data_IF_349754886617
#
_entry.id   IF_349754886617
#
_cell.length_a   1.000
_cell.length_b   1.000
_cell.length_c   1.000
_cell.angle_alpha   90.00
_cell.angle_beta   90.00
_cell.angle_gamma   90.00
#
_symmetry.space_group_name_H-M   'P 1'
#
loop_
_entity.id
_entity.type
_entity.pdbx_description
1 polymer ?
#
# COMPACT_ATOMS: atom_id res chain seq x y z
N UNK A 1 -36.01 43.02 -26.14
CA UNK A 1 -35.29 43.39 -24.24
C UNK A 1 -34.94 41.93 -24.22
N UNK A 2 -33.84 41.28 -23.64
CA UNK A 2 -32.59 41.97 -23.50
C UNK A 2 -31.55 41.16 -23.84
N UNK A 3 -30.23 41.42 -24.18
CA UNK A 3 -29.12 40.54 -23.99
C UNK A 3 -28.75 39.61 -23.00
N UNK A 4 -27.83 39.09 -22.38
CA UNK A 4 -26.79 38.95 -21.47
C UNK A 4 -25.55 37.97 -22.12
N UNK A 5 -24.43 38.56 -22.39
CA UNK A 5 -23.11 38.14 -22.91
C UNK A 5 -22.24 37.07 -22.02
N UNK A 6 -22.24 35.66 -22.22
CA UNK A 6 -20.90 35.46 -22.08
C UNK A 6 -19.48 35.80 -21.65
N UNK A 7 -19.20 36.32 -20.21
CA UNK A 7 -18.11 36.55 -20.09
C UNK A 7 -17.06 35.53 -19.25
N UNK A 8 -16.05 35.35 -20.17
CA UNK A 8 -14.88 34.37 -19.90
C UNK A 8 -14.15 34.92 -19.29
N UNK A 9 -13.46 34.43 -17.68
CA UNK A 9 -12.21 35.12 -16.89
C UNK A 9 -10.90 34.32 -16.63
N UNK A 10 -10.31 35.00 -17.19
CA UNK A 10 -8.75 34.97 -17.56
C UNK A 10 -7.92 34.22 -16.79
N UNK A 11 -7.34 33.33 -17.17
CA UNK A 11 -6.14 32.24 -15.85
C UNK A 11 -5.24 32.45 -16.84
N UNK A 12 -3.65 32.78 -16.60
CA UNK A 12 -2.44 33.05 -16.70
C UNK A 12 -2.06 31.29 -17.48
N UNK A 13 -1.42 31.18 -18.71
CA UNK A 13 -0.53 29.94 -18.47
C UNK A 13 0.72 30.28 -19.16
N UNK A 14 1.60 29.72 -18.04
CA UNK A 14 3.21 29.98 -18.57
C UNK A 14 3.68 29.03 -19.23
N UNK A 15 4.47 29.88 -20.14
CA UNK A 15 5.15 29.54 -21.29
C UNK A 15 5.79 28.33 -21.49
N UNK A 16 4.88 27.49 -22.41
CA UNK A 16 6.07 26.41 -23.35
C UNK A 16 6.51 27.04 -24.37
N UNK A 17 7.88 27.02 -24.29
CA UNK A 17 8.71 27.52 -25.52
C UNK A 17 8.34 26.44 -26.73
N UNK A 18 7.91 26.66 -27.54
CA UNK A 18 7.52 26.09 -29.32
C UNK A 18 9.14 25.56 -29.84
N UNK A 19 9.06 24.28 -30.20
CA UNK A 19 10.24 24.27 -31.01
C UNK A 19 10.05 24.20 -32.30
N UNK A 20 10.50 25.07 -32.79
CA UNK A 20 9.89 25.27 -34.19
C UNK A 20 11.54 26.69 -34.86
N UNK A 21 12.19 25.83 -35.46
CA UNK A 21 13.85 26.63 -35.98
C UNK A 21 14.42 25.51 -36.56
N UNK A 22 14.01 24.62 -37.75
CA UNK A 22 15.41 24.04 -38.47
C UNK A 22 14.29 24.17 -40.29
N UNK A 23 14.91 25.74 -40.70
CA UNK A 23 14.47 25.64 -42.27
C UNK A 23 16.00 25.71 -42.34
N UNK A 24 16.36 25.18 -43.65
CA UNK A 24 17.82 25.56 -43.62
C UNK A 24 17.64 26.78 -45.09
N UNK A 25 17.78 27.71 -45.03
CA UNK A 25 17.93 28.44 -45.64
C UNK A 25 19.27 27.88 -46.34
N UNK A 26 19.07 28.33 -47.61
CA UNK A 26 20.22 27.65 -49.18
C UNK A 26 21.14 29.14 -49.23
N UNK A 27 22.31 29.33 -48.56
CA UNK A 27 23.02 30.27 -48.92
C UNK A 27 23.44 30.26 -50.20
N UNK A 28 23.52 30.60 -51.40
CA UNK A 28 24.02 30.72 -52.66
C UNK A 28 25.60 31.66 -52.01
N UNK A 29 26.55 30.92 -52.13
CA UNK A 29 28.04 31.88 -52.33
C UNK A 29 29.17 31.76 -53.37
N UNK A 30 28.64 33.06 -54.11
CA UNK A 30 29.70 33.47 -55.10
C UNK A 30 30.73 33.91 -54.76
N UNK A 31 32.00 33.67 -55.75
CA UNK A 31 33.42 33.97 -55.21
C UNK A 31 34.61 33.14 -55.37
N UNK A 32 34.89 32.72 -56.46
CA UNK A 32 36.49 31.88 -56.94
C UNK A 32 37.52 32.71 -56.07
N UNK A 33 37.99 32.45 -54.57
CA UNK A 33 39.25 32.83 -54.57
C UNK A 33 40.57 31.83 -54.43
N UNK A 34 41.20 31.69 -54.86
CA UNK A 34 42.32 30.47 -54.42
C UNK A 34 43.40 31.61 -52.75
N UNK A 35 42.71 30.40 -51.81
CA UNK A 35 43.91 30.88 -50.86
C UNK A 35 45.16 29.77 -50.61
N UNK A 36 46.11 29.84 -50.67
CA UNK A 36 47.11 28.94 -50.61
C UNK A 36 46.95 28.01 -49.60
N UNK A 37 47.95 26.94 -49.22
CA UNK A 37 47.30 25.91 -47.84
C UNK A 37 48.69 26.31 -47.47
N UNK A 38 48.54 27.47 -46.70
CA UNK A 38 49.57 26.65 -45.82
C UNK A 38 49.36 25.99 -44.18
N UNK A 39 50.45 25.67 -44.26
CA UNK A 39 49.85 24.15 -43.27
C UNK A 39 50.06 24.44 -41.94
N UNK A 40 48.75 23.70 -41.43
CA UNK A 40 48.53 24.08 -40.07
C UNK A 40 49.06 23.72 -39.18
N UNK A 41 50.09 24.53 -38.44
CA UNK A 41 50.32 24.33 -37.07
C UNK A 41 49.68 23.74 -35.90
N UNK A 42 49.73 21.99 -35.69
CA UNK A 42 48.50 21.66 -35.23
C UNK A 42 48.67 22.39 -33.72
N UNK A 43 47.91 23.39 -33.67
CA UNK A 43 47.65 23.44 -32.25
C UNK A 43 47.09 22.70 -31.38
N UNK A 44 47.64 21.83 -30.40
CA UNK A 44 47.44 21.08 -29.80
C UNK A 44 46.13 21.68 -28.62
N UNK A 45 45.33 21.66 -28.99
CA UNK A 45 43.87 21.70 -28.43
C UNK A 45 43.65 20.80 -26.99
N UNK A 46 44.55 21.25 -25.84
CA UNK A 46 44.47 20.58 -24.32
C UNK A 46 43.19 19.79 -24.41
N UNK A 47 42.53 18.95 -24.71
CA UNK A 47 41.16 18.11 -24.82
C UNK A 47 40.61 18.21 -23.24
N UNK A 48 39.83 19.15 -22.71
CA UNK A 48 39.19 19.07 -22.15
C UNK A 48 37.94 18.18 -21.65
N UNK A 49 38.97 17.36 -20.93
CA UNK A 49 38.04 15.77 -20.76
C UNK A 49 36.93 16.17 -19.48
N UNK A 50 35.34 16.37 -20.06
CA UNK A 50 34.68 16.62 -19.24
C UNK A 50 34.38 15.14 -18.81
N UNK A 51 34.68 14.49 -17.71
CA UNK A 51 34.30 13.61 -16.91
C UNK A 51 32.96 13.81 -16.59
N UNK A 52 32.04 13.24 -17.17
CA UNK A 52 30.57 12.90 -16.92
C UNK A 52 30.61 12.08 -15.31
N UNK A 53 30.29 12.41 -14.17
CA UNK A 53 30.32 12.03 -12.60
C UNK A 53 28.80 11.75 -12.76
N UNK A 54 28.30 10.22 -12.85
CA UNK A 54 27.13 10.20 -12.84
C UNK A 54 27.24 9.82 -11.40
N UNK A 55 26.47 10.65 -11.01
CA UNK A 55 25.70 11.07 -9.43
C UNK A 55 25.22 9.27 -8.98
N UNK A 56 25.87 8.46 -8.73
CA UNK A 56 25.26 7.25 -7.85
C UNK A 56 23.90 7.99 -6.61
N UNK A 57 23.62 7.64 -6.79
CA UNK A 57 22.48 7.14 -5.83
C UNK A 57 22.91 6.99 -4.78
N UNK A 58 22.91 8.16 -3.34
CA UNK A 58 23.49 7.41 -2.51
C UNK A 58 22.22 5.57 -1.79
N UNK A 59 23.11 4.68 -1.73
CA UNK A 59 22.28 3.26 -1.00
C UNK A 59 21.96 3.94 0.27
N UNK A 60 20.75 3.96 0.84
CA UNK A 60 20.73 3.77 2.38
C UNK A 60 21.23 2.51 2.70
N UNK A 61 21.65 2.13 3.84
CA UNK A 61 22.08 1.03 4.40
C UNK A 61 21.33 0.25 5.19
N UNK A 62 20.68 1.48 5.78
CA UNK A 62 19.76 1.44 7.46
C UNK A 62 18.81 2.04 7.66
N UNK A 63 17.63 1.66 7.50
CA UNK A 63 16.24 2.67 7.40
C UNK A 63 15.70 2.69 8.86
N UNK A 64 15.60 3.28 9.78
CA UNK A 64 15.44 3.61 11.11
C UNK A 64 13.72 3.41 10.92
N UNK A 65 12.49 3.55 10.88
CA UNK A 65 11.45 4.35 11.45
C UNK A 65 11.16 5.04 12.08
N UNK A 66 10.68 6.04 11.60
CA UNK A 66 10.61 6.90 13.06
C UNK A 66 9.02 6.91 13.52
N UNK A 67 8.99 7.40 15.38
CA UNK A 67 7.66 7.15 15.77
C UNK A 67 6.79 6.06 15.44
N UNK A 68 5.77 6.17 14.59
CA UNK A 68 4.84 4.88 15.16
C UNK A 68 4.76 3.94 13.78
N UNK A 69 6.21 4.26 12.81
CA UNK A 69 6.16 3.46 11.93
C UNK A 69 6.97 2.38 12.03
N UNK A 70 6.51 1.47 10.79
CA UNK A 70 7.28 0.45 11.13
C UNK A 70 7.34 -0.30 9.93
N UNK A 71 8.92 -0.95 9.10
CA UNK A 71 9.56 -1.28 7.98
C UNK A 71 8.75 -2.98 7.86
N UNK A 72 8.46 -3.48 7.20
CA UNK A 72 7.79 -4.75 6.97
C UNK A 72 8.42 -4.91 5.54
N UNK A 73 9.23 -6.19 5.53
CA UNK A 73 9.25 -6.75 4.09
C UNK A 73 8.27 -7.73 3.65
N UNK A 74 7.69 -7.30 2.54
CA UNK A 74 6.51 -8.01 2.00
C UNK A 74 7.56 -9.73 1.92
N UNK A 75 6.57 -10.42 2.12
CA UNK A 75 6.47 -11.97 1.76
C UNK A 75 6.68 -11.94 0.43
N UNK A 76 7.26 -13.00 -0.27
CA UNK A 76 7.52 -13.16 -2.01
C UNK A 76 6.16 -14.22 -1.84
N UNK A 77 4.97 -13.76 -2.75
CA UNK A 77 3.46 -14.80 -2.98
C UNK A 77 4.13 -16.24 -3.57
N UNK A 78 3.65 -17.28 -3.38
CA UNK A 78 4.40 -18.43 -3.99
C UNK A 78 3.58 -18.24 -5.30
N UNK A 79 4.16 -18.08 -6.37
CA UNK A 79 4.29 -18.12 -8.01
C UNK A 79 3.41 -19.79 -8.21
N UNK A 80 4.00 -21.00 -7.54
CA UNK A 80 3.37 -21.72 -8.00
C UNK A 80 2.39 -22.72 -6.63
N UNK A 81 1.35 -22.74 -7.37
CA UNK A 81 0.45 -23.91 -6.55
C UNK A 81 1.21 -25.17 -6.56
N UNK A 82 0.74 -25.64 -5.21
CA UNK A 82 0.99 -27.08 -4.81
C UNK A 82 1.51 -28.10 -6.43
N UNK A 83 0.09 -27.97 -7.41
CA UNK A 83 0.55 -28.68 -8.23
C UNK A 83 1.60 -27.94 -9.43
N UNK A 84 2.10 -27.30 -9.34
CA UNK A 84 2.66 -27.00 -10.31
C UNK A 84 2.69 -25.78 -11.26
N UNK A 85 1.45 -25.52 -11.56
CA UNK A 85 0.86 -24.75 -12.21
C UNK A 85 1.10 -23.27 -12.01
N UNK A 86 1.48 -22.50 -12.93
CA UNK A 86 2.17 -20.98 -12.90
C UNK A 86 0.80 -19.93 -12.43
N UNK A 87 0.44 -19.29 -11.72
CA UNK A 87 -0.76 -18.50 -11.51
C UNK A 87 -0.04 -17.20 -12.39
N UNK A 88 -1.06 -16.72 -13.16
CA UNK A 88 -0.54 -15.38 -13.84
C UNK A 88 -0.49 -14.54 -13.26
N UNK A 89 0.49 -13.23 -12.81
CA UNK A 89 0.94 -12.29 -12.38
C UNK A 89 -0.63 -11.11 -11.90
N UNK A 90 -1.82 -11.20 -12.83
CA UNK A 90 -2.85 -10.79 -12.34
C UNK A 90 -4.09 -11.50 -11.33
N UNK A 91 -3.56 -12.78 -11.21
CA UNK A 91 -4.31 -13.83 -10.25
C UNK A 91 -3.83 -14.26 -8.58
N UNK A 92 -2.38 -13.53 -8.80
CA UNK A 92 -1.69 -13.87 -7.54
C UNK A 92 -2.12 -12.12 -6.46
N UNK A 93 -2.95 -12.50 -5.52
CA UNK A 93 -3.04 -11.19 -4.83
C UNK A 93 -1.80 -10.91 -4.43
N UNK A 94 -1.42 -9.84 -3.65
CA UNK A 94 -0.49 -8.94 -3.40
C UNK A 94 -0.67 -9.69 -1.93
N UNK A 95 0.16 -10.43 -1.23
CA UNK A 95 0.41 -10.74 0.17
C UNK A 95 0.22 -10.12 0.62
N UNK A 96 -1.52 -9.48 1.60
CA UNK A 96 -1.28 -8.33 2.60
C UNK A 96 -0.29 -9.49 4.00
N UNK A 97 0.42 -10.19 4.20
CA UNK A 97 1.52 -10.08 4.53
C UNK A 97 3.09 -9.98 4.36
N UNK A 98 3.66 -10.02 5.91
CA UNK A 98 5.30 -9.14 5.46
C UNK A 98 5.91 -9.94 7.07
N UNK A 99 7.53 -9.62 7.08
CA UNK A 99 7.61 -10.07 8.20
C UNK A 99 8.51 -8.44 8.65
N UNK A 100 8.30 -8.81 9.82
CA UNK A 100 8.78 -7.03 10.45
C UNK A 100 10.58 -6.81 10.35
N UNK A 101 10.98 -5.92 9.87
CA UNK A 101 12.74 -5.67 10.01
C UNK A 101 12.76 -4.80 10.83
N UNK A 102 12.16 -3.35 10.83
CA UNK A 102 12.62 -2.36 12.65
C UNK A 102 10.87 -2.21 12.63
N UNK A 103 11.18 -1.70 14.03
CA UNK A 103 10.40 -1.06 14.47
C UNK A 103 10.43 0.55 14.71
N UNK A 104 9.79 1.53 14.76
CA UNK A 104 10.02 3.16 15.57
C UNK A 104 9.75 2.39 16.70
N UNK A 105 9.95 4.12 17.25
CA UNK A 105 9.84 4.15 18.72
C UNK A 105 8.41 4.54 19.43
N UNK A 106 7.54 4.33 18.31
CA UNK A 106 5.84 4.19 19.01
C UNK A 106 5.37 5.63 19.08
N UNK A 107 4.31 5.46 19.35
CA UNK A 107 3.08 6.55 19.58
C UNK A 107 3.44 7.54 20.63
N UNK A 108 4.09 9.04 20.77
CA UNK A 108 4.05 9.76 21.70
C UNK A 108 2.69 10.42 22.15
N UNK A 109 2.26 9.56 23.27
CA UNK A 109 0.51 10.88 23.86
C UNK A 109 1.12 11.50 25.02
N UNK A 110 1.89 12.96 24.67
CA UNK A 110 1.80 13.88 25.55
C UNK A 110 3.60 13.48 25.96
N UNK A 111 3.35 13.15 27.05
CA UNK A 111 4.45 13.01 28.02
C UNK A 111 4.59 11.01 28.32
N UNK A 112 3.91 10.31 27.58
CA UNK A 112 4.26 8.81 28.06
C UNK A 112 4.28 8.38 25.94
N UNK A 113 5.31 7.56 26.09
CA UNK A 113 5.60 6.84 25.10
C UNK A 113 4.42 5.59 25.06
N UNK A 114 4.09 5.08 24.47
CA UNK A 114 2.94 3.93 24.05
C UNK A 114 3.50 3.50 22.81
N UNK A 115 4.71 2.22 23.21
CA UNK A 115 5.59 1.08 22.67
C UNK A 115 4.36 0.31 21.36
N UNK A 116 5.05 0.14 20.00
CA UNK A 116 4.61 -0.90 19.37
C UNK A 116 4.43 -2.03 19.65
N UNK A 117 3.38 -2.72 19.52
CA UNK A 117 2.65 -4.15 20.19
C UNK A 117 3.65 -5.15 19.56
N UNK A 118 4.29 -4.61 18.38
CA UNK A 118 5.09 -5.91 17.24
C UNK A 118 6.44 -5.85 17.61
N UNK A 119 6.86 -7.30 17.38
CA UNK A 119 8.46 -7.15 17.73
C UNK A 119 9.28 -7.34 16.13
N UNK A 120 10.16 -6.80 15.91
CA UNK A 120 11.21 -7.38 14.76
C UNK A 120 11.43 -8.60 14.67
N UNK A 121 11.45 -9.49 13.57
CA UNK A 121 11.01 -10.41 12.90
C UNK A 121 9.77 -11.57 13.27
N UNK A 122 8.81 -10.50 13.32
CA UNK A 122 7.21 -11.56 13.42
C UNK A 122 6.60 -11.07 11.91
N UNK A 123 5.40 -12.11 12.08
CA UNK A 123 5.04 -12.01 10.57
C UNK A 123 3.48 -11.65 11.03
N UNK A 124 3.73 -10.69 10.09
CA UNK A 124 2.18 -9.56 10.37
C UNK A 124 1.28 -9.26 9.02
N UNK A 125 -0.02 -9.13 9.31
CA UNK A 125 -0.80 -9.04 8.51
C UNK A 125 -1.24 -7.24 8.31
N UNK A 126 -1.31 -6.35 7.10
CA UNK A 126 -1.38 -5.51 7.38
C UNK A 126 -2.58 -4.73 6.30
N UNK A 127 -3.00 -3.62 6.47
CA UNK A 127 -3.98 -3.34 5.12
C UNK A 127 -3.72 -3.52 4.18
N UNK A 128 -4.66 -3.64 2.65
CA UNK A 128 -4.29 -3.73 1.48
C UNK A 128 -3.78 -2.35 0.70
N UNK A 129 -4.05 -1.03 1.56
CA UNK A 129 -4.26 0.15 0.68
C UNK A 129 -2.96 0.62 2.27
N UNK A 130 -2.11 0.59 3.30
CA UNK A 130 -1.35 0.45 4.14
C UNK A 130 0.27 0.70 3.89
N UNK A 131 0.95 2.43 4.16
CA UNK A 131 2.06 1.85 4.04
C UNK A 131 2.31 2.73 2.71
N UNK A 132 4.14 2.71 2.79
CA UNK A 132 4.72 3.41 1.61
C UNK A 132 5.74 2.66 1.10
N UNK A 133 5.92 2.29 -0.45
CA UNK A 133 6.65 1.06 -0.79
C UNK A 133 7.89 1.95 -1.06
N UNK A 134 9.14 1.06 -0.31
CA UNK A 134 10.37 1.35 -0.35
C UNK A 134 11.12 0.33 -0.74
N UNK A 135 12.37 0.66 -1.89
CA UNK A 135 12.94 -0.74 -2.66
C UNK A 135 14.30 -0.09 -1.72
N UNK A 136 14.82 -1.03 -0.43
CA UNK A 136 16.15 -0.90 -0.14
C UNK A 136 16.66 -2.37 -0.03
N UNK A 137 17.71 -1.98 -0.34
CA UNK A 137 18.87 -3.26 -0.99
C UNK A 137 18.40 -4.22 -1.81
N UNK A 138 17.75 -4.02 -2.67
CA UNK A 138 17.27 -4.88 -3.95
C UNK A 138 15.77 -5.56 -3.78
N UNK A 139 15.39 -5.40 -2.24
CA UNK A 139 14.13 -6.08 -2.08
C UNK A 139 12.32 -4.55 -1.66
N UNK A 140 11.64 -5.11 -1.81
CA UNK A 140 10.76 -4.13 -1.67
C UNK A 140 10.14 -4.66 -0.27
N UNK A 141 10.35 -3.36 0.43
CA UNK A 141 10.05 -2.69 1.76
C UNK A 141 9.11 -1.86 1.62
N UNK A 142 7.99 -1.76 2.74
CA UNK A 142 6.53 -1.60 2.91
C UNK A 142 6.95 -0.86 4.29
N UNK A 143 6.75 0.60 4.19
CA UNK A 143 6.64 1.34 5.51
C UNK A 143 5.22 1.82 5.80
N UNK A 144 4.83 0.96 6.88
CA UNK A 144 3.61 0.71 7.74
C UNK A 144 3.81 1.48 8.35
N UNK A 145 2.03 2.31 9.26
CA UNK A 145 1.67 2.30 10.86
C UNK A 145 1.57 1.39 11.50
N UNK A 146 1.70 1.45 13.15
CA UNK A 146 1.42 0.68 13.95
C UNK A 146 -0.12 0.39 13.77
N UNK A 147 -1.05 1.51 13.40
CA UNK A 147 -2.04 0.85 13.47
C UNK A 147 -3.14 0.54 12.20
N UNK A 148 -2.27 0.32 11.16
CA UNK A 148 -2.38 -0.25 10.15
C UNK A 148 -2.49 -1.54 9.92
N UNK A 149 -1.32 -2.30 11.28
CA UNK A 149 -1.10 -3.12 11.21
C UNK A 149 -2.59 -3.98 11.77
N UNK A 150 -2.95 -4.92 11.05
CA UNK A 150 -4.01 -6.00 11.26
C UNK A 150 -3.98 -6.44 12.31
N UNK A 151 -2.92 -7.61 12.88
CA UNK A 151 -2.52 -8.93 13.57
C UNK A 151 -1.14 -9.42 13.76
N UNK A 152 -0.74 -10.03 13.96
CA UNK A 152 0.11 -10.91 14.28
C UNK A 152 -0.31 -12.09 13.98
N UNK A 153 0.67 -13.01 12.87
CA UNK A 153 0.48 -14.05 12.48
C UNK A 153 1.41 -15.43 13.49
N UNK A 154 0.48 -16.32 14.22
CA UNK A 154 1.70 -17.72 14.45
C UNK A 154 1.69 -18.68 13.07
N UNK A 155 1.17 -18.61 12.28
CA UNK A 155 0.71 -19.39 11.41
C UNK A 155 0.65 -18.99 10.49
N UNK A 156 1.08 -19.45 8.66
CA UNK A 156 0.91 -18.84 7.18
C UNK A 156 -1.09 -18.74 7.45
N UNK A 157 -1.73 -19.28 8.43
CA UNK A 157 -3.28 -19.16 7.93
C UNK A 157 -4.01 -18.09 8.82
N UNK A 158 -5.05 -17.76 8.04
CA UNK A 158 -5.83 -16.06 8.67
C UNK A 158 -6.63 -16.49 9.95
N UNK A 159 -6.80 -17.90 10.63
CA UNK A 159 -7.32 -18.55 11.19
C UNK A 159 -7.09 -18.36 12.55
N UNK A 160 -5.72 -18.14 12.84
CA UNK A 160 -4.63 -17.88 13.81
C UNK A 160 -4.09 -16.34 13.98
N UNK A 161 -4.70 -15.68 13.13
CA UNK A 161 -4.48 -14.48 13.08
C UNK A 161 -4.57 -13.69 14.94
N UNK A 162 -3.29 -13.11 15.19
CA UNK A 162 -3.70 -12.31 17.01
C UNK A 162 -4.18 -11.12 16.66
N UNK A 163 -5.79 -10.53 16.32
CA UNK A 163 -5.46 -9.32 15.97
C UNK A 163 -4.95 -7.83 17.12
N UNK A 164 -4.45 -7.28 16.43
CA UNK A 164 -4.15 -5.51 17.19
C UNK A 164 -4.69 -4.83 17.44
N UNK A 165 -4.68 -3.86 18.45
CA UNK A 165 -5.61 -2.97 18.94
C UNK A 165 -7.46 -3.21 18.97
N UNK A 166 -8.24 -2.40 18.77
CA UNK A 166 -9.37 -2.73 18.57
C UNK A 166 -9.96 -3.81 17.94
N UNK A 167 -9.52 -4.33 17.14
CA UNK A 167 -9.51 -4.96 15.90
C UNK A 167 -10.12 -6.30 16.71
N UNK A 168 -11.29 -6.90 15.62
CA UNK A 168 -11.90 -8.03 15.72
C UNK A 168 -12.02 -8.81 14.41
N UNK A 169 -11.49 -9.76 14.71
CA UNK A 169 -11.36 -11.07 13.81
C UNK A 169 -12.80 -11.62 13.61
N UNK A 170 -13.69 -11.90 12.33
CA UNK A 170 -14.89 -12.56 12.21
C UNK A 170 -15.16 -12.97 10.74
N UNK A 171 -15.58 -14.57 11.22
CA UNK A 171 -15.95 -15.13 10.05
C UNK A 171 -17.22 -14.58 9.54
N UNK A 172 -17.17 -15.05 8.36
CA UNK A 172 -18.78 -14.66 7.68
C UNK A 172 -19.10 -16.17 7.17
N UNK A 173 -20.34 -16.49 7.86
CA UNK A 173 -21.52 -17.04 7.12
C UNK A 173 -21.49 -16.90 5.73
N UNK A 174 -21.36 -17.85 5.18
CA UNK A 174 -22.18 -18.12 4.01
C UNK A 174 -23.63 -18.22 3.81
N UNK A 175 -24.08 -17.03 2.47
CA UNK A 175 -25.29 -16.98 3.02
C UNK A 175 -26.33 -18.17 2.34
N UNK A 176 -27.27 -18.73 2.74
CA UNK A 176 -28.12 -19.53 2.82
C UNK A 176 -28.71 -19.59 1.09
N UNK A 177 -28.14 -20.58 0.70
CA UNK A 177 -28.56 -20.47 -1.10
C UNK A 177 -30.03 -20.60 -1.38
N UNK A 178 -30.81 -21.16 -0.71
CA UNK A 178 -32.29 -21.50 -0.66
C UNK A 178 -32.97 -20.44 0.53
N UNK A 179 -34.13 -19.93 -0.29
CA UNK A 179 -35.39 -19.30 0.73
C UNK A 179 -36.01 -20.30 1.54
N UNK A 180 -36.23 -19.90 2.61
CA UNK A 180 -37.60 -20.27 3.02
C UNK A 180 -38.46 -21.37 2.31
N UNK A 181 -39.36 -20.93 1.04
CA UNK A 181 -40.13 -21.12 0.71
C UNK A 181 -39.38 -22.13 -0.49
N UNK A 182 -38.21 -22.70 -0.66
CA UNK A 182 -36.78 -23.51 -1.74
C UNK A 182 -36.70 -23.13 -2.92
N UNK A 183 -37.03 -21.87 -2.97
CA UNK A 183 -36.31 -20.97 -4.77
C UNK A 183 -34.57 -20.71 -4.08
N UNK A 184 -33.85 -20.93 -5.05
CA UNK A 184 -32.29 -21.41 -5.28
C UNK A 184 -32.42 -19.45 -5.56
N UNK A 185 -31.43 -18.75 -4.94
CA UNK A 185 -30.99 -17.38 -5.03
C UNK A 185 -29.67 -17.72 -6.51
N UNK A 186 -29.88 -16.63 -7.27
CA UNK A 186 -28.74 -16.67 -8.17
C UNK A 186 -27.76 -15.94 -7.19
N UNK A 187 -26.42 -16.17 -7.42
CA UNK A 187 -25.37 -15.69 -7.07
C UNK A 187 -25.30 -13.94 -6.52
N UNK A 188 -25.79 -13.32 -8.10
CA UNK A 188 -25.88 -11.83 -8.01
C UNK A 188 -27.02 -11.46 -7.25
N UNK A 189 -28.01 -11.94 -6.53
CA UNK A 189 -29.16 -11.30 -5.49
C UNK A 189 -28.39 -12.36 -3.97
N UNK A 190 -27.32 -13.24 -4.09
CA UNK A 190 -26.85 -12.89 -2.85
C UNK A 190 -26.16 -12.00 -2.26
N UNK A 191 -27.05 -11.20 -1.44
CA UNK A 191 -26.01 -10.08 -0.09
C UNK A 191 -24.77 -10.60 0.35
N UNK A 192 -23.38 -10.43 0.27
CA UNK A 192 -23.01 -11.10 1.94
C UNK A 192 -23.99 -10.46 3.25
N UNK A 193 -24.00 -11.73 3.82
CA UNK A 193 -24.71 -11.01 5.01
C UNK A 193 -23.67 -10.38 6.06
N UNK A 194 -24.66 -9.14 6.74
CA UNK A 194 -23.96 -8.72 7.51
C UNK A 194 -23.45 -8.68 8.56
N UNK A 195 -23.54 -9.84 8.97
CA UNK A 195 -23.70 -10.72 10.39
C UNK A 195 -22.13 -11.78 10.59
N UNK A 196 -21.26 -11.86 11.15
CA UNK A 196 -20.50 -13.13 11.39
C UNK A 196 -19.74 -13.67 12.80
N UNK A 197 -19.47 -15.00 12.91
CA UNK A 197 -18.90 -15.14 14.16
C UNK A 197 -17.72 -14.49 14.34
N UNK A 198 -17.29 -14.40 15.94
CA UNK A 198 -15.98 -13.87 16.33
C UNK A 198 -15.01 -14.86 16.63
N UNK A 199 -13.85 -14.94 16.10
CA UNK A 199 -12.69 -15.32 16.16
C UNK A 199 -11.78 -15.26 16.72
N UNK A 200 -11.64 -14.01 17.24
CA UNK A 200 -10.60 -13.87 17.53
C UNK A 200 -10.35 -12.20 17.80
N UNK A 201 -9.95 -11.80 18.94
CA UNK A 201 -10.21 -10.33 19.42
C UNK A 201 -9.19 -9.50 19.97
N UNK A 202 -9.45 -8.26 19.62
CA UNK A 202 -7.84 -7.89 20.22
C UNK A 202 -7.56 -6.90 21.58
N UNK A 203 -6.20 -6.87 21.82
CA UNK A 203 -6.11 -6.31 23.14
C UNK A 203 -7.01 -5.06 23.65
N UNK A 204 -7.92 -4.43 22.27
CA UNK A 204 -8.52 -2.94 23.13
C UNK A 204 -7.56 -1.71 22.80
N UNK A 205 -8.40 -0.57 22.60
CA UNK A 205 -7.71 0.63 22.84
C UNK A 205 -7.05 1.32 23.35
N UNK A 206 -5.77 1.70 23.45
CA UNK A 206 -5.12 2.40 24.43
C UNK A 206 -5.34 3.96 24.66
N UNK A 207 -5.81 4.09 26.23
CA UNK A 207 -5.76 5.06 26.76
C UNK A 207 -4.72 6.59 26.75
N UNK A 208 -4.90 7.82 26.94
CA UNK A 208 -4.18 8.75 27.39
C UNK A 208 -3.00 7.98 28.23
N UNK A 209 -3.55 7.29 29.05
CA UNK A 209 -2.63 6.83 30.33
C UNK A 209 -2.02 5.96 29.79
N UNK A 210 -1.84 5.29 28.53
CA UNK A 210 -1.23 4.35 27.98
C UNK A 210 -1.53 2.89 28.37
N UNK A 211 -2.91 2.64 29.19
CA UNK A 211 -3.60 1.42 29.94
C UNK A 211 -4.61 0.98 28.47
N UNK A 212 -4.56 -0.27 27.96
CA UNK A 212 -5.37 -0.86 27.51
C UNK A 212 -6.86 -1.10 27.93
N UNK A 213 -7.90 -0.44 26.98
CA UNK A 213 -9.55 -0.58 27.64
C UNK A 213 -9.69 -1.92 27.04
N UNK A 214 -10.13 -3.08 27.26
CA UNK A 214 -10.11 -4.04 27.07
C UNK A 214 -11.82 -3.57 26.15
N UNK A 215 -12.39 -5.10 25.45
CA UNK A 215 -13.47 -5.03 24.33
C UNK A 215 -14.57 -5.31 24.77
N UNK A 216 -15.89 -5.12 24.46
CA UNK A 216 -16.95 -5.60 24.68
C UNK A 216 -17.75 -6.64 24.12
N UNK A 217 -16.89 -7.12 23.08
CA UNK A 217 -16.84 -8.36 21.90
C UNK A 217 -16.26 -9.33 22.79
N UNK A 218 -16.61 -10.58 23.11
CA UNK A 218 -15.87 -11.92 23.35
C UNK A 218 -16.00 -13.07 22.11
N UNK A 219 -15.10 -13.92 21.88
CA UNK A 219 -15.03 -14.67 20.98
C UNK A 219 -16.23 -15.82 21.26
N UNK A 220 -16.74 -16.39 20.06
CA UNK A 220 -17.58 -17.30 19.80
C UNK A 220 -18.65 -15.90 19.77
N UNK A 221 -19.19 -14.77 19.63
CA UNK A 221 -20.24 -14.21 19.85
C UNK A 221 -20.47 -13.98 18.26
N UNK A 222 -21.87 -14.19 17.76
CA UNK A 222 -22.62 -13.46 16.33
C UNK A 222 -22.02 -12.25 17.01
N UNK A 223 -21.79 -11.20 15.86
CA UNK A 223 -21.95 -9.49 15.48
C UNK A 223 -22.89 -9.30 14.18
N UNK A 224 -23.64 -8.11 14.40
CA UNK A 224 -23.68 -7.74 12.97
C UNK A 224 -22.78 -6.21 12.93
N UNK A 225 -22.40 -6.20 11.92
CA UNK A 225 -21.51 -5.26 11.25
C UNK A 225 -21.78 -4.72 10.21
N UNK A 226 -21.27 -3.01 10.24
CA UNK A 226 -21.78 -2.67 8.85
C UNK A 226 -21.21 -3.01 7.46
N UNK A 227 -21.82 -2.51 6.58
CA UNK A 227 -21.46 -3.52 5.32
C UNK A 227 -20.39 -3.25 4.54
N UNK A 228 -19.44 -2.12 4.89
CA UNK A 228 -18.26 -1.57 4.29
C UNK A 228 -17.17 -1.44 4.94
N UNK A 229 -17.07 -2.02 6.05
CA UNK A 229 -16.22 -2.02 6.69
C UNK A 229 -15.33 -2.54 7.05
N UNK A 230 -14.05 -2.50 7.35
CA UNK A 230 -12.47 -3.09 8.24
C UNK A 230 -12.37 -3.79 6.25
N UNK A 231 -11.41 -5.01 6.60
CA UNK A 231 -10.50 -5.67 5.89
C UNK A 231 -11.00 -6.70 5.51
N UNK A 232 -11.25 -7.37 4.36
CA UNK A 232 -11.49 -8.95 3.53
C UNK A 232 -9.98 -9.88 3.33
N UNK A 233 -9.80 -10.87 4.18
CA UNK A 233 -9.29 -11.78 4.13
C UNK A 233 -9.82 -13.09 3.44
N UNK A 234 -9.01 -13.62 2.61
CA UNK A 234 -9.48 -15.25 2.31
C UNK A 234 -8.37 -16.29 2.95
N UNK A 235 -9.17 -17.53 3.64
CA UNK A 235 -8.15 -18.24 4.35
C UNK A 235 -7.94 -19.12 3.34
N UNK A 236 -6.91 -20.14 3.41
CA UNK A 236 -6.37 -21.06 2.65
C UNK A 236 -8.12 -22.34 2.37
N UNK A 237 -8.80 -22.34 3.72
CA UNK A 237 -9.58 -23.05 3.48
C UNK A 237 -11.14 -22.93 2.54
N UNK A 238 -10.88 -21.61 2.22
CA UNK A 238 -11.99 -21.10 0.94
C UNK A 238 -13.18 -20.69 2.20
N UNK A 239 -12.51 -19.79 3.06
CA UNK A 239 -13.70 -19.39 4.19
C UNK A 239 -13.30 -17.79 3.68
N UNK A 240 -14.23 -16.91 4.10
CA UNK A 240 -14.33 -15.81 4.23
C UNK A 240 -14.17 -15.07 5.50
N UNK A 241 -12.62 -13.89 5.88
CA UNK A 241 -12.46 -13.66 7.20
C UNK A 241 -12.53 -11.72 6.89
N UNK A 242 -13.27 -11.62 8.01
CA UNK A 242 -12.98 -9.73 8.03
C UNK A 242 -12.55 -9.57 9.48
N UNK A 243 -11.33 -8.86 9.33
CA UNK A 243 -11.20 -8.04 9.96
C UNK A 243 -11.96 -6.46 10.70
N UNK A 244 -12.40 -5.91 11.52
CA UNK A 244 -13.24 -5.12 12.15
C UNK A 244 -12.55 -4.05 12.93
N UNK A 245 -13.06 -3.31 13.10
CA UNK A 245 -12.94 -2.35 14.44
C UNK A 245 -14.14 -2.71 15.66
N UNK A 246 -14.03 -2.57 16.82
CA UNK A 246 -14.92 -2.11 17.37
C UNK A 246 -15.92 -1.79 17.17
N UNK A 247 -15.62 -0.07 16.61
CA UNK A 247 -16.40 0.72 16.27
C UNK A 247 -17.48 0.70 15.06
N UNK A 248 -16.96 -0.66 14.58
CA UNK A 248 -17.81 -1.04 13.29
C UNK A 248 -19.27 -2.38 13.56
N UNK A 249 -18.93 -2.53 14.84
CA UNK A 249 -19.73 -3.57 15.53
C UNK A 249 -21.18 -2.76 16.07
N UNK A 250 -22.18 -2.93 15.52
CA UNK A 250 -23.81 -2.71 15.34
C UNK A 250 -24.03 -3.45 16.65
N UNK A 251 -23.95 -4.99 17.20
CA UNK A 251 -24.67 -5.12 17.57
C UNK A 251 -24.36 -6.22 18.12
N UNK A 252 -24.22 -7.18 19.14
CA UNK A 252 -24.09 -8.28 19.02
C UNK A 252 -25.31 -9.15 19.31
N UNK A 253 -25.80 -9.87 18.65
CA UNK A 253 -26.51 -11.24 18.31
C UNK A 253 -26.67 -12.51 19.53
N UNK A 254 -27.30 -12.51 20.17
CA UNK A 254 -27.82 -13.47 21.11
C UNK A 254 -28.47 -14.42 21.31
#
# INVERSE_FOLDING_TARGET
MASSQLTASSISTRNVASFQGLRPSGVQFHGARNVRIGNPARRSFKGVVVKAATVVAPKYTAIKPLGDRVLVKVKEAEEKTEGGILLPSTAQSKPQGGEVVAVGEGKTLGKNQVDISVKPGAQVVYSKYAGTEVDFNGEKHLIVKDDDIVGILETDDIKDLKPLNDRILIKIEKAEEKTSGGLFLTEATKEKPSFGTVVAVGPGLVDEEGNIKPLSVTPGNTVLYSKYAGNDFKGKDGLEYITLRSSDVMAVLS
#
